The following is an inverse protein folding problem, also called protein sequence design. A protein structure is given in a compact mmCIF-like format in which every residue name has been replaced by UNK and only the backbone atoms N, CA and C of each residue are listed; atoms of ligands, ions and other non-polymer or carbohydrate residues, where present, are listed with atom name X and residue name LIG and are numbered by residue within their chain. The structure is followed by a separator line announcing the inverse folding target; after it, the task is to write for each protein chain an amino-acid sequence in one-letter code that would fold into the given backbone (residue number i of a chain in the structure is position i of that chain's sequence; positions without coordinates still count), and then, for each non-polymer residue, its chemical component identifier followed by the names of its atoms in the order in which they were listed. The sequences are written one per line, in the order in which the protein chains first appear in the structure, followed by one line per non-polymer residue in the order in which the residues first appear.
data_IF_284435230039
#
_entry.id   IF_284435230039
#
_cell.length_a   1.000
_cell.length_b   1.000
_cell.length_c   1.000
_cell.angle_alpha   90.00
_cell.angle_beta   90.00
_cell.angle_gamma   90.00
#
_symmetry.space_group_name_H-M   'P 1'
#
loop_
_entity.id
_entity.type
_entity.pdbx_description
1 polymer ?
#
# COMPACT_ATOMS: atom_id res chain seq x y z
N UNK A 1 26.44 28.84 46.30
CA UNK A 1 26.51 28.83 44.90
C UNK A 1 25.19 29.40 44.02
N UNK A 2 25.90 29.96 42.91
CA UNK A 2 24.67 30.26 42.03
C UNK A 2 24.52 29.61 41.22
N UNK A 3 23.18 29.75 41.24
CA UNK A 3 22.87 28.76 40.10
C UNK A 3 22.79 29.78 38.97
N UNK A 4 23.39 30.08 37.75
CA UNK A 4 23.06 30.39 36.65
C UNK A 4 21.94 29.24 36.14
N UNK A 5 20.72 29.43 35.41
CA UNK A 5 20.08 29.09 34.47
C UNK A 5 20.71 29.84 33.35
N UNK A 6 21.23 29.00 32.83
CA UNK A 6 21.89 29.85 31.01
C UNK A 6 20.27 29.93 30.05
N UNK A 7 19.57 30.18 30.15
CA UNK A 7 18.43 30.42 28.82
C UNK A 7 19.40 30.49 27.57
N UNK A 8 19.73 29.38 26.80
CA UNK A 8 20.46 29.44 25.51
C UNK A 8 18.75 29.21 24.99
N UNK A 9 18.56 29.76 23.82
CA UNK A 9 17.90 29.76 22.50
C UNK A 9 18.50 28.68 21.80
N UNK A 10 18.17 27.82 21.41
CA UNK A 10 18.64 26.67 20.13
C UNK A 10 17.52 25.53 19.42
N UNK A 11 17.53 25.36 18.00
CA UNK A 11 17.23 25.48 17.68
C UNK A 11 17.57 23.16 17.32
N UNK A 12 17.02 22.59 17.95
CA UNK A 12 17.24 21.10 17.68
C UNK A 12 16.64 20.44 15.97
N UNK A 13 17.53 20.06 15.13
CA UNK A 13 17.17 19.57 13.90
C UNK A 13 16.28 18.11 14.06
N UNK A 14 15.64 17.71 14.41
CA UNK A 14 15.01 16.11 14.20
C UNK A 14 15.47 15.39 12.54
N UNK A 15 15.78 14.53 12.66
CA UNK A 15 15.48 13.75 11.28
C UNK A 15 15.27 12.11 11.66
N UNK A 16 14.30 11.43 11.21
CA UNK A 16 13.34 10.43 10.81
C UNK A 16 14.08 9.82 9.93
N UNK A 17 14.19 8.49 10.04
CA UNK A 17 15.13 7.53 9.20
C UNK A 17 14.71 5.98 9.25
N UNK A 18 14.52 5.47 7.73
CA UNK A 18 14.27 4.18 8.37
C UNK A 18 15.98 3.45 8.18
N UNK A 19 15.84 2.10 8.37
CA UNK A 19 17.20 1.34 8.26
C UNK A 19 17.04 0.21 8.18
N UNK A 20 18.16 -0.72 7.43
CA UNK A 20 18.22 -1.99 7.41
C UNK A 20 19.16 -2.35 8.47
N UNK A 21 19.08 -2.62 9.75
CA UNK A 21 20.17 -3.05 10.12
C UNK A 21 20.38 -1.46 10.74
N UNK A 22 21.63 -1.51 10.16
CA UNK A 22 22.27 -0.07 10.46
C UNK A 22 22.47 1.26 9.22
N UNK A 23 22.11 0.48 8.02
CA UNK A 23 22.28 0.78 6.74
C UNK A 23 20.75 2.07 6.64
N UNK A 24 20.93 3.17 6.07
CA UNK A 24 19.58 3.55 5.59
C UNK A 24 19.27 3.11 4.62
N UNK A 25 17.87 3.26 4.57
CA UNK A 25 16.80 2.25 3.56
C UNK A 25 17.11 3.39 2.37
N UNK A 26 17.15 2.79 0.90
CA UNK A 26 17.09 3.95 -0.19
C UNK A 26 15.81 4.31 -0.23
N UNK A 27 16.08 5.51 -0.93
CA UNK A 27 14.88 6.05 -1.79
C UNK A 27 14.21 5.55 -2.53
N UNK A 28 12.66 5.27 -2.77
CA UNK A 28 11.98 4.84 -2.94
C UNK A 28 11.53 2.88 -2.53
N UNK A 29 12.28 2.95 -1.52
CA UNK A 29 12.24 1.61 -1.29
C UNK A 29 10.32 0.94 -0.60
N UNK A 30 10.42 -0.54 -1.23
CA UNK A 30 9.33 -1.05 -0.73
C UNK A 30 9.95 -1.96 0.11
N UNK A 31 8.44 -2.07 1.36
CA UNK A 31 8.61 -2.95 2.53
C UNK A 31 7.76 -4.16 2.65
N UNK A 32 7.90 -5.18 2.65
CA UNK A 32 7.35 -6.60 2.94
C UNK A 32 6.44 -6.10 3.62
N UNK A 33 5.17 -7.20 3.83
CA UNK A 33 4.43 -7.32 5.32
C UNK A 33 5.03 -7.50 6.28
N UNK A 34 5.95 -8.92 6.59
CA UNK A 34 6.42 -9.64 7.35
C UNK A 34 8.00 -8.67 7.42
N UNK A 35 8.83 -7.85 6.80
CA UNK A 35 10.07 -7.10 6.61
C UNK A 35 10.17 -6.41 8.00
N UNK A 36 11.00 -6.38 8.61
CA UNK A 36 11.66 -6.01 9.99
C UNK A 36 12.64 -4.57 9.81
N UNK A 37 11.93 -3.67 10.23
CA UNK A 37 13.31 -2.59 9.74
C UNK A 37 13.21 -1.30 11.16
N UNK A 38 14.41 -1.06 11.23
CA UNK A 38 14.69 -0.18 12.60
C UNK A 38 14.29 1.62 12.20
N UNK A 39 13.60 2.03 12.83
CA UNK A 39 13.00 3.58 13.02
C UNK A 39 14.07 4.36 14.00
N UNK A 40 14.81 5.25 13.00
CA UNK A 40 15.71 5.93 14.04
C UNK A 40 15.64 7.26 14.05
N UNK A 41 15.81 7.84 15.19
CA UNK A 41 15.19 9.64 15.56
C UNK A 41 16.50 9.55 16.09
N UNK A 42 16.88 10.61 15.30
CA UNK A 42 18.16 11.58 15.87
C UNK A 42 18.45 13.03 15.61
N UNK A 43 19.03 13.62 16.58
CA UNK A 43 19.72 14.79 16.38
C UNK A 43 21.06 15.35 16.64
N UNK A 44 21.53 16.53 15.83
CA UNK A 44 22.68 16.83 15.67
C UNK A 44 23.53 17.63 17.44
N UNK A 45 23.87 16.42 17.72
CA UNK A 45 24.54 17.66 19.23
C UNK A 45 25.72 16.99 19.78
N UNK A 46 27.04 18.28 20.17
CA UNK A 46 27.75 17.49 20.59
C UNK A 46 27.47 17.45 22.38
N UNK A 47 26.56 17.70 22.72
CA UNK A 47 26.62 17.48 24.37
C UNK A 47 26.20 16.41 25.08
N UNK A 48 26.76 15.44 25.65
CA UNK A 48 26.54 13.97 25.97
C UNK A 48 25.63 13.99 27.07
N UNK A 49 24.91 15.11 27.43
CA UNK A 49 23.74 15.54 28.77
C UNK A 49 22.71 15.49 27.43
N UNK A 50 22.75 16.13 26.50
CA UNK A 50 21.31 15.82 25.25
C UNK A 50 20.86 14.21 25.06
N UNK A 51 19.34 14.18 25.45
CA UNK A 51 18.92 12.79 24.84
C UNK A 51 17.69 12.76 24.43
N UNK A 52 17.72 12.34 23.27
CA UNK A 52 16.31 12.19 22.78
C UNK A 52 15.46 11.07 23.23
N UNK A 53 14.69 11.51 23.01
CA UNK A 53 13.22 10.21 23.75
C UNK A 53 12.19 10.60 22.79
N UNK A 54 12.11 9.33 22.00
CA UNK A 54 10.86 9.26 21.32
C UNK A 54 9.29 8.88 22.52
N UNK A 55 8.76 9.93 22.02
CA UNK A 55 7.07 9.56 23.19
C UNK A 55 6.01 9.39 22.34
N UNK A 56 5.82 9.59 20.64
CA UNK A 56 5.10 9.12 20.34
C UNK A 56 5.53 8.77 18.74
N UNK A 57 5.03 7.59 18.00
CA UNK A 57 4.89 7.49 16.53
C UNK A 57 3.97 6.99 16.08
N UNK A 58 3.21 7.37 14.54
CA UNK A 58 2.78 6.72 14.02
C UNK A 58 3.00 6.76 12.45
N UNK A 59 1.88 6.11 11.75
CA UNK A 59 1.72 6.01 10.46
C UNK A 59 0.65 6.51 9.50
N UNK A 60 0.44 7.65 8.85
CA UNK A 60 -0.59 8.09 7.83
C UNK A 60 -0.88 7.49 6.25
N UNK A 61 -1.80 7.38 5.75
CA UNK A 61 -1.76 7.04 4.46
C UNK A 61 -0.96 8.23 3.94
N UNK A 62 -1.37 9.89 4.22
CA UNK A 62 -1.06 10.92 3.21
C UNK A 62 -0.10 11.21 3.81
N UNK A 63 0.91 12.37 3.58
CA UNK A 63 1.82 13.03 4.23
C UNK A 63 1.47 14.33 5.18
N UNK A 64 0.39 14.00 5.50
CA UNK A 64 -0.12 15.18 6.93
C UNK A 64 -0.20 14.42 8.20
N UNK A 65 0.33 14.63 9.00
CA UNK A 65 0.62 14.28 10.17
C UNK A 65 -0.48 13.61 10.98
N UNK A 66 -1.65 15.01 10.82
CA UNK A 66 -3.18 14.91 11.43
C UNK A 66 -4.10 14.45 10.47
N UNK A 67 -3.85 13.28 9.81
CA UNK A 67 -4.58 12.82 9.02
C UNK A 67 -5.93 11.81 9.91
N UNK A 68 -7.28 11.41 9.37
CA UNK A 68 -7.82 10.88 9.96
C UNK A 68 -7.79 9.38 10.46
N UNK A 69 -6.92 9.07 9.60
CA UNK A 69 -6.77 7.34 9.72
C UNK A 69 -4.88 7.51 9.97
N UNK A 70 -4.69 7.11 11.38
CA UNK A 70 -3.34 7.32 11.86
C UNK A 70 -3.66 5.56 12.49
N UNK A 71 -1.61 5.08 12.30
CA UNK A 71 -1.69 3.76 12.97
C UNK A 71 -0.53 4.26 13.66
N UNK A 72 -0.89 4.19 15.39
CA UNK A 72 0.49 4.34 16.30
C UNK A 72 0.89 3.07 16.40
N UNK A 73 2.44 3.13 16.59
CA UNK A 73 2.94 2.28 16.84
C UNK A 73 4.21 1.94 18.12
N UNK A 74 4.25 3.73 18.45
CA UNK A 74 4.79 3.94 19.98
C UNK A 74 3.82 5.33 20.50
N UNK A 75 3.46 5.16 22.14
CA UNK A 75 2.38 6.05 22.58
C UNK A 75 2.96 6.43 23.72
N UNK A 76 3.53 7.23 24.28
CA UNK A 76 4.39 7.58 25.80
C UNK A 76 5.13 6.88 26.31
N UNK A 77 6.05 6.73 24.81
CA UNK A 77 7.41 6.78 25.23
C UNK A 77 7.40 4.60 24.65
N UNK A 78 6.63 4.18 24.82
CA UNK A 78 6.10 2.70 24.69
C UNK A 78 5.72 1.58 23.69
N UNK A 79 6.06 0.56 23.63
CA UNK A 79 5.32 -0.07 22.39
C UNK A 79 3.64 -0.30 22.59
N UNK A 80 3.18 -0.18 21.53
CA UNK A 80 1.12 -0.28 21.40
C UNK A 80 1.65 -2.01 21.31
N UNK A 81 0.54 -2.22 21.87
CA UNK A 81 -0.45 -4.00 21.86
C UNK A 81 -0.29 -3.92 20.34
N UNK A 82 0.67 -5.15 20.13
CA UNK A 82 -0.01 -6.01 18.61
C UNK A 82 0.53 -5.47 17.61
N UNK A 83 1.73 -4.02 17.63
CA UNK A 83 2.22 -3.49 16.17
C UNK A 83 3.84 -4.15 16.26
N UNK A 84 4.24 -4.99 16.16
CA UNK A 84 5.45 -5.67 16.59
C UNK A 84 6.51 -4.93 16.48
N UNK A 85 6.43 -4.09 17.77
CA UNK A 85 7.60 -3.10 17.84
C UNK A 85 8.37 -3.20 18.89
N UNK A 86 9.49 -2.70 19.02
CA UNK A 86 10.32 -3.31 20.01
C UNK A 86 11.52 -1.68 20.29
N UNK A 87 11.45 -1.41 21.34
CA UNK A 87 12.81 -0.15 22.00
C UNK A 87 13.75 -0.98 21.85
N UNK A 88 14.49 -0.44 21.15
CA UNK A 88 16.03 -0.87 21.43
C UNK A 88 16.98 -0.04 21.65
N UNK A 89 16.38 1.20 22.17
CA UNK A 89 17.58 2.46 22.52
C UNK A 89 16.53 3.68 22.76
N UNK A 90 15.91 3.89 24.00
CA UNK A 90 15.50 5.36 23.87
C UNK A 90 15.73 6.26 25.15
N UNK A 91 16.25 7.55 24.91
CA UNK A 91 16.64 8.35 25.91
C UNK A 91 17.72 8.48 26.49
N UNK A 92 18.94 7.05 25.89
CA UNK A 92 20.13 7.12 26.47
C UNK A 92 21.15 8.22 25.31
N UNK A 93 21.16 8.43 24.72
CA UNK A 93 21.80 8.88 23.58
C UNK A 93 21.22 9.98 23.03
N UNK A 94 21.65 10.80 21.65
CA UNK A 94 21.29 11.69 21.02
C UNK A 94 20.67 11.39 19.77
N UNK A 95 20.70 9.86 19.51
CA UNK A 95 19.80 8.97 18.83
C UNK A 95 19.34 7.96 19.87
N UNK A 96 17.94 7.36 19.30
CA UNK A 96 16.96 6.81 19.34
C UNK A 96 16.09 5.96 18.87
N UNK A 97 16.04 4.82 18.70
CA UNK A 97 15.94 3.62 17.39
C UNK A 97 15.06 2.52 18.28
N UNK A 98 14.04 1.87 17.45
CA UNK A 98 13.28 1.11 17.70
C UNK A 98 12.90 0.10 16.41
N UNK A 99 12.94 -1.40 16.37
CA UNK A 99 12.41 -1.94 15.65
C UNK A 99 10.98 -2.10 15.18
N UNK A 100 10.58 -2.56 14.07
CA UNK A 100 8.91 -2.33 13.93
C UNK A 100 8.47 -3.50 12.50
N UNK A 101 7.66 -3.85 12.37
CA UNK A 101 7.78 -4.44 11.21
C UNK A 101 6.13 -3.41 10.96
N UNK A 102 6.28 -2.86 9.91
CA UNK A 102 5.03 -1.92 9.70
C UNK A 102 3.65 -2.17 8.94
N UNK A 103 4.04 -3.12 7.85
CA UNK A 103 2.88 -3.56 7.40
C UNK A 103 2.63 -4.74 7.32
N UNK A 104 2.83 -5.25 8.73
CA UNK A 104 2.04 -6.38 9.34
C UNK A 104 1.09 -6.26 10.28
N UNK A 105 0.72 -4.67 10.51
CA UNK A 105 -0.65 -4.35 10.97
C UNK A 105 -1.24 -2.90 10.26
N UNK A 106 -0.68 -2.41 9.58
CA UNK A 106 -0.94 -1.81 8.44
C UNK A 106 -1.36 -1.58 7.02
N UNK A 107 -2.75 -1.71 6.73
CA UNK A 107 -3.45 -2.42 5.66
C UNK A 107 -3.09 -1.25 4.36
N UNK A 108 -2.11 -0.46 4.51
CA UNK A 108 -2.32 0.46 3.20
C UNK A 108 -1.18 0.32 2.47
N UNK A 109 -0.92 1.03 1.01
CA UNK A 109 -0.14 0.75 0.27
C UNK A 109 0.95 1.58 0.47
N UNK A 110 0.88 2.26 0.85
CA UNK A 110 1.84 3.89 1.29
C UNK A 110 1.75 4.11 1.99
N UNK A 111 2.67 4.68 3.21
CA UNK A 111 2.32 5.60 4.35
C UNK A 111 3.54 6.58 4.41
N UNK A 112 3.17 7.06 5.50
CA UNK A 112 4.54 7.73 6.17
C UNK A 112 4.36 8.34 7.38
N UNK A 113 5.53 7.72 7.83
CA UNK A 113 5.74 8.08 9.42
C UNK A 113 6.19 9.22 10.04
N UNK A 114 5.35 9.36 10.96
CA UNK A 114 5.39 10.33 11.76
C UNK A 114 6.02 10.21 13.37
N UNK A 115 7.06 11.26 13.91
CA UNK A 115 7.47 10.70 15.11
C UNK A 115 7.32 12.31 16.07
N UNK A 116 6.53 12.26 17.19
CA UNK A 116 7.37 13.41 18.59
C UNK A 116 8.15 13.17 19.10
N UNK A 117 9.02 13.68 19.37
CA UNK A 117 10.14 13.37 20.02
C UNK A 117 10.25 14.64 21.56
N UNK A 118 10.94 14.24 22.80
CA UNK A 118 11.19 14.95 23.24
C UNK A 118 13.00 15.16 23.73
N UNK A 119 13.29 16.08 23.86
CA UNK A 119 14.75 16.24 23.80
C UNK A 119 15.35 16.82 25.75
N UNK A 120 16.21 16.03 26.52
CA UNK A 120 15.86 15.72 27.29
C UNK A 120 17.05 16.15 27.73
N UNK A 121 17.67 16.83 28.74
CA UNK A 121 19.22 17.01 29.49
C UNK A 121 18.96 16.18 30.65
N UNK A 122 20.45 15.12 30.50
CA UNK A 122 19.95 14.39 31.80
C UNK A 122 21.02 14.66 32.50
N UNK A 123 20.91 14.48 33.72
CA UNK A 123 21.80 14.51 35.18
C UNK A 123 21.89 13.97 36.00
N UNK A 124 22.30 14.03 36.96
CA UNK A 124 22.90 13.03 38.10
C UNK A 124 21.59 12.54 39.21
N UNK A 125 20.42 13.34 38.69
CA UNK A 125 19.49 13.45 39.57
C UNK A 125 17.95 13.14 38.88
N UNK A 126 18.42 12.99 37.55
CA UNK A 126 17.32 12.39 36.63
C UNK A 126 17.50 12.13 35.06
N UNK A 127 16.86 10.78 34.96
CA UNK A 127 17.18 9.81 33.68
C UNK A 127 15.58 10.41 32.73
N UNK A 128 16.77 10.45 30.95
CA UNK A 128 15.88 10.80 30.16
C UNK A 128 15.36 9.22 30.00
N UNK A 129 15.82 8.13 30.05
CA UNK A 129 15.21 6.55 30.17
C UNK A 129 14.10 6.52 30.84
N UNK A 130 13.09 6.34 29.35
CA UNK A 130 11.22 6.21 29.78
C UNK A 130 11.35 4.92 30.27
N UNK A 131 10.11 4.27 31.20
CA UNK A 131 9.71 3.56 31.92
C UNK A 131 8.48 3.24 31.95
N UNK A 132 7.74 1.94 31.17
CA UNK A 132 6.73 1.20 30.46
C UNK A 132 6.22 0.48 31.65
N UNK A 133 6.38 0.47 33.03
CA UNK A 133 5.61 -0.51 33.95
C UNK A 133 4.58 0.34 34.87
N UNK A 134 4.70 1.53 34.54
CA UNK A 134 3.41 2.24 34.69
C UNK A 134 4.02 3.07 36.23
N UNK A 135 2.92 4.43 36.06
CA UNK A 135 3.29 5.70 36.42
C UNK A 135 4.54 6.62 36.04
N UNK A 136 3.98 7.24 35.34
CA UNK A 136 4.23 8.87 35.14
C UNK A 136 6.13 9.36 35.50
N UNK A 137 7.06 8.74 34.58
CA UNK A 137 8.04 9.22 35.38
C UNK A 137 7.91 11.09 34.83
N UNK A 138 8.64 11.91 36.04
CA UNK A 138 8.31 13.16 35.75
C UNK A 138 9.87 13.46 34.85
N UNK A 139 9.20 13.91 33.41
CA UNK A 139 10.90 14.07 32.58
C UNK A 139 10.58 15.63 32.93
N UNK A 140 11.80 15.55 34.73
CA UNK A 140 11.90 16.83 35.02
C UNK A 140 12.66 17.73 34.07
N UNK A 141 13.42 17.37 32.89
CA UNK A 141 14.46 17.56 32.29
C UNK A 141 14.33 18.09 30.86
N UNK A 142 12.89 17.75 30.20
CA UNK A 142 12.24 18.50 28.67
C UNK A 142 12.78 19.75 28.44
N UNK A 143 14.15 20.33 27.89
CA UNK A 143 14.39 21.44 26.98
C UNK A 143 14.01 21.71 26.08
N UNK A 144 13.38 20.84 25.43
CA UNK A 144 12.31 21.12 23.81
C UNK A 144 11.60 19.94 22.85
N UNK A 145 10.27 20.15 22.53
CA UNK A 145 10.23 18.66 21.76
C UNK A 145 10.66 19.25 20.12
N UNK A 146 10.56 18.44 19.94
CA UNK A 146 10.41 18.00 18.37
C UNK A 146 9.67 17.13 17.66
N UNK A 147 9.38 17.46 16.29
CA UNK A 147 8.27 16.44 15.45
C UNK A 147 9.37 16.25 14.30
N UNK A 148 9.67 14.94 13.22
CA UNK A 148 9.94 14.93 12.39
C UNK A 148 8.88 13.74 11.68
N UNK A 149 9.11 13.41 9.79
CA UNK A 149 8.19 12.81 9.71
C UNK A 149 9.04 11.65 8.26
N UNK A 150 8.74 10.79 8.13
CA UNK A 150 9.92 9.99 6.63
C UNK A 150 8.85 9.52 5.94
N UNK A 151 8.85 9.40 4.38
CA UNK A 151 7.71 8.77 3.55
C UNK A 151 8.03 9.36 1.81
N UNK A 152 7.42 8.65 1.29
CA UNK A 152 6.43 7.98 1.46
C UNK A 152 7.27 6.41 1.49
N UNK A 153 6.35 5.52 1.99
CA UNK A 153 6.68 4.15 2.11
C UNK A 153 5.92 3.38 1.46
N UNK A 154 6.43 2.09 0.55
CA UNK A 154 5.51 1.63 -0.61
C UNK A 154 5.27 0.08 0.58
N UNK A 155 4.18 -0.20 0.70
CA UNK A 155 4.12 -1.80 0.48
C UNK A 155 4.52 -3.05 -0.83
N UNK A 156 5.31 -3.53 -0.92
CA UNK A 156 5.98 -4.24 -1.65
C UNK A 156 4.82 -5.51 -1.99
N UNK A 157 4.02 -5.78 -1.66
CA UNK A 157 3.02 -6.73 -1.91
C UNK A 157 1.81 -6.38 -2.43
N UNK A 158 1.62 -4.42 -1.99
CA UNK A 158 0.11 -3.98 -2.11
C UNK A 158 -0.11 -4.02 -3.60
N UNK A 159 -0.84 -5.28 -3.73
CA UNK A 159 -1.68 -5.03 -5.13
C UNK A 159 -3.05 -4.46 -4.80
N UNK A 160 -3.37 -2.81 -5.21
CA UNK A 160 -4.46 -2.65 -5.41
C UNK A 160 -5.77 -3.74 -5.22
N UNK A 161 -6.50 -3.85 -4.62
CA UNK A 161 -7.58 -5.16 -4.48
C UNK A 161 -8.08 -4.37 -5.91
N UNK A 162 -8.24 -5.51 -6.90
CA UNK A 162 -9.21 -6.03 -7.80
C UNK A 162 -9.98 -5.01 -8.83
N UNK A 163 -8.80 -4.16 -9.33
CA UNK A 163 -9.20 -2.70 -10.30
C UNK A 163 -9.15 -3.49 -11.68
N UNK A 164 -8.41 -4.92 -11.68
CA UNK A 164 -8.17 -5.33 -13.00
C UNK A 164 -9.11 -6.70 -12.97
N UNK A 165 -9.90 -7.39 -12.72
CA UNK A 165 -10.82 -8.32 -12.96
C UNK A 165 -11.56 -7.88 -13.90
N UNK A 166 -12.39 -6.47 -13.90
CA UNK A 166 -13.33 -5.95 -14.28
C UNK A 166 -12.94 -5.55 -15.52
N UNK A 167 -11.87 -5.02 -15.90
CA UNK A 167 -11.30 -4.88 -17.44
C UNK A 167 -10.69 -5.71 -18.33
N UNK A 168 -10.31 -6.89 -17.86
CA UNK A 168 -9.92 -8.26 -18.30
C UNK A 168 -11.47 -8.65 -19.06
N UNK A 169 -11.76 -8.99 -18.36
CA UNK A 169 -13.82 -9.46 -18.30
C UNK A 169 -14.59 -9.15 -19.47
N UNK A 170 -14.34 -7.52 -19.82
CA UNK A 170 -14.73 -6.33 -20.47
C UNK A 170 -14.30 -6.27 -21.81
N UNK A 171 -13.00 -6.85 -21.86
CA UNK A 171 -12.00 -6.67 -23.01
C UNK A 171 -12.95 -8.49 -23.48
N UNK A 172 -12.57 -9.30 -22.89
CA UNK A 172 -13.12 -10.93 -23.00
C UNK A 172 -14.52 -10.19 -23.84
N UNK A 173 -15.48 -9.61 -22.91
CA UNK A 173 -16.71 -9.77 -23.66
C UNK A 173 -16.68 -8.90 -24.62
N UNK A 174 -15.84 -7.86 -25.38
CA UNK A 174 -15.80 -7.46 -26.28
C UNK A 174 -15.51 -8.37 -27.72
N UNK A 175 -14.04 -8.67 -27.02
CA UNK A 175 -13.40 -10.06 -28.63
C UNK A 175 -15.07 -10.97 -28.37
N UNK A 176 -15.51 -11.35 -27.59
CA UNK A 176 -16.36 -12.47 -27.61
C UNK A 176 -17.30 -12.37 -28.74
N UNK A 177 -18.35 -10.73 -28.49
CA UNK A 177 -18.72 -10.35 -29.02
C UNK A 177 -18.29 -9.36 -30.55
N UNK A 178 -17.39 -9.73 -31.17
CA UNK A 178 -16.82 -9.50 -32.06
C UNK A 178 -16.73 -10.20 -32.90
N UNK A 179 -16.19 -11.41 -32.19
CA UNK A 179 -15.96 -13.18 -33.10
C UNK A 179 -17.30 -13.77 -33.20
N UNK A 180 -18.68 -13.37 -32.40
CA UNK A 180 -19.77 -14.41 -32.93
C UNK A 180 -20.37 -13.32 -33.60
N UNK A 181 -20.34 -11.76 -33.78
CA UNK A 181 -20.74 -11.20 -35.03
C UNK A 181 -20.52 -11.01 -36.02
N UNK A 182 -18.93 -11.77 -36.64
CA UNK A 182 -18.58 -11.92 -37.36
C UNK A 182 -18.84 -13.52 -38.20
N UNK A 183 -19.17 -14.31 -37.21
CA UNK A 183 -19.51 -15.54 -37.69
C UNK A 183 -21.15 -15.58 -38.25
N UNK A 184 -22.22 -14.52 -37.53
CA UNK A 184 -23.09 -14.27 -37.96
C UNK A 184 -23.04 -13.74 -39.31
N UNK A 185 -22.57 -12.41 -39.25
CA UNK A 185 -22.35 -12.06 -40.77
C UNK A 185 -22.12 -13.23 -41.65
N UNK A 186 -20.87 -13.35 -41.43
CA UNK A 186 -20.27 -14.85 -42.71
C UNK A 186 -21.40 -15.70 -43.28
N UNK A 187 -22.40 -16.16 -42.14
CA UNK A 187 -23.47 -16.95 -42.39
C UNK A 187 -24.11 -16.33 -43.12
N UNK A 188 -25.08 -15.30 -43.16
CA UNK A 188 -25.82 -14.71 -43.37
C UNK A 188 -25.16 -14.25 -45.02
N UNK A 189 -23.56 -13.65 -45.56
CA UNK A 189 -23.10 -13.93 -46.80
C UNK A 189 -23.43 -15.25 -47.41
N UNK A 190 -22.87 -16.16 -46.61
CA UNK A 190 -22.66 -17.47 -47.76
C UNK A 190 -24.39 -18.01 -47.87
N UNK A 191 -25.60 -17.56 -46.94
CA UNK A 191 -27.19 -17.94 -47.24
C UNK A 191 -27.59 -16.92 -48.49
N UNK A 192 -26.99 -15.75 -48.41
CA UNK A 192 -27.45 -14.97 -49.56
C UNK A 192 -26.72 -14.94 -50.96
N UNK A 193 -25.73 -15.42 -50.97
CA UNK A 193 -24.65 -16.46 -51.63
C UNK A 193 -25.16 -17.79 -52.65
N UNK A 194 -25.34 -18.51 -51.64
CA UNK A 194 -26.51 -19.59 -52.13
C UNK A 194 -27.60 -19.32 -52.70
N UNK A 195 -28.67 -18.46 -52.18
CA UNK A 195 -29.99 -18.18 -52.23
C UNK A 195 -29.55 -17.72 -53.85
N UNK A 196 -28.61 -16.36 -54.02
CA UNK A 196 -28.47 -16.01 -55.36
C UNK A 196 -27.27 -16.88 -56.53
N UNK A 197 -27.27 -17.61 -56.17
CA UNK A 197 -26.13 -18.99 -56.76
C UNK A 197 -27.65 -19.53 -57.50
N UNK A 198 -28.63 -20.27 -56.46
CA UNK A 198 -29.46 -21.15 -56.52
C UNK A 198 -30.68 -20.84 -56.98
N UNK A 199 -30.49 -19.73 -57.78
CA UNK A 199 -31.74 -19.21 -59.02
C UNK A 199 -33.24 -19.03 -59.07
N UNK A 200 -33.58 -18.29 -59.19
CA UNK A 200 -34.92 -18.34 -60.02
C UNK A 200 -35.30 -19.66 -60.90
N UNK A 201 -35.73 -21.02 -60.33
CA UNK A 201 -35.73 -21.75 -60.95
C UNK A 201 -37.23 -22.02 -61.07
N UNK A 202 -37.74 -21.48 -62.67
CA UNK A 202 -39.36 -21.33 -62.86
C UNK A 202 -39.79 -22.87 -63.31
N UNK A 203 -40.47 -23.58 -63.00
CA UNK A 203 -40.24 -24.70 -63.36
C UNK A 203 -41.80 -24.99 -63.59
N UNK A 204 -41.84 -24.66 -65.03
CA UNK A 204 -43.16 -24.83 -66.32
C UNK A 204 -43.19 -26.16 -66.39
N UNK A 205 -44.41 -27.08 -66.16
CA UNK A 205 -44.36 -28.07 -66.29
C UNK A 205 -45.80 -28.32 -66.82
N UNK A 206 -45.20 -28.68 -68.38
CA UNK A 206 -46.60 -29.17 -69.85
C UNK A 206 -46.48 -30.57 -69.30
N UNK A 207 -47.92 -31.05 -69.18
CA UNK A 207 -47.80 -32.24 -69.21
C UNK A 207 -47.86 -32.75 -70.77
N UNK A 208 -47.62 -33.81 -71.08
CA UNK A 208 -47.65 -35.11 -72.43
C UNK A 208 -47.96 -35.75 -72.43
N UNK A 209 -49.10 -35.77 -72.89
CA UNK A 209 -50.07 -37.28 -72.81
C UNK A 209 -49.39 -38.22 -74.01
N UNK A 210 -49.51 -39.59 -73.52
CA UNK A 210 -48.69 -40.35 -73.95
C UNK A 210 -49.80 -41.56 -74.26
N UNK A 211 -50.36 -42.01 -75.59
CA UNK A 211 -51.79 -42.62 -75.55
C UNK A 211 -50.74 -43.79 -75.53
N UNK A 212 -51.36 -44.90 -74.35
CA UNK A 212 -51.21 -46.58 -74.13
C UNK A 212 -52.63 -46.88 -74.88
N UNK A 213 -52.18 -48.25 -76.06
CA UNK A 213 -52.96 -49.04 -76.95
C UNK A 213 -52.62 -50.17 -75.74
N UNK A 214 -53.45 -51.32 -75.54
CA UNK A 214 -53.42 -52.47 -74.47
C UNK A 214 -53.96 -53.51 -75.78
N UNK A 215 -53.22 -54.49 -75.98
CA UNK A 215 -53.19 -55.36 -76.83
C UNK A 215 -54.09 -56.95 -75.96
N UNK A 216 -55.82 -57.12 -76.59
CA UNK A 216 -56.45 -58.22 -75.77
C UNK A 216 -56.09 -59.20 -76.56
N UNK A 217 -55.77 -60.11 -75.77
CA UNK A 217 -55.51 -62.00 -75.81
C UNK A 217 -57.19 -62.27 -76.01
N UNK A 218 -57.21 -63.10 -77.07
CA UNK A 218 -58.24 -63.91 -77.23
C UNK A 218 -57.71 -65.13 -77.50
N UNK A 219 -58.67 -66.04 -76.43
CA UNK A 219 -58.32 -68.08 -76.46
C UNK A 219 -58.82 -68.25 -77.62
#
# INVERSE_FOLDING_TARGET
MINYMVEGSGTFHVTLQLLNGTFPLPQNYSLSPNEEVVVEVAINSTLDQIKIVINECWATPTSNPLDSTTYFFLQNSCPVPNTYTTVLQNGNSTASRLSIRIFSFVQQSVIYLHCKVQICFETSGATCKPDCIGRTERYKNIIAVGRASSGPIYQSTYWPGNETTESLQDVIYIIMGVLLGALVLAILCLVFYRKRRVGNYNFNFTPKQERFTYHVFGT
#
